data_IF_499267505448
#
_entry.id   IF_499267505448
#
_cell.length_a   1.000
_cell.length_b   1.000
_cell.length_c   1.000
_cell.angle_alpha   90.00
_cell.angle_beta   90.00
_cell.angle_gamma   90.00
#
_symmetry.space_group_name_H-M   'P 1'
#
loop_
_entity.id
_entity.type
_entity.pdbx_description
1 polymer ?
#
# COMPACT_ATOMS: atom_id res chain seq x y z
N UNK A 1 24.44 -16.98 -16.31
CA UNK A 1 23.93 -16.02 -14.81
C UNK A 1 23.25 -14.87 -15.73
N UNK A 2 21.81 -15.00 -16.59
CA UNK A 2 21.02 -14.19 -17.02
C UNK A 2 20.63 -12.67 -15.81
N UNK A 3 20.61 -11.87 -16.27
CA UNK A 3 20.62 -10.33 -14.42
C UNK A 3 18.84 -10.20 -15.09
N UNK A 4 18.36 -10.65 -13.81
CA UNK A 4 17.21 -10.56 -13.44
C UNK A 4 17.21 -9.31 -12.56
N UNK A 5 15.98 -8.52 -12.88
CA UNK A 5 15.45 -7.06 -12.40
C UNK A 5 14.89 -7.39 -11.60
N UNK A 6 14.94 -6.78 -10.34
CA UNK A 6 13.64 -6.67 -9.18
C UNK A 6 12.79 -5.53 -8.97
N UNK A 7 11.70 -4.93 -9.01
CA UNK A 7 11.21 -4.12 -9.44
C UNK A 7 10.26 -3.37 -7.85
N UNK A 8 10.56 -2.31 -7.51
CA UNK A 8 9.65 -2.09 -6.46
C UNK A 8 8.08 -1.72 -7.05
N UNK A 9 6.99 -2.73 -6.23
CA UNK A 9 5.60 -1.74 -6.86
C UNK A 9 5.48 -0.73 -6.23
N UNK A 10 5.46 -0.52 -4.68
CA UNK A 10 4.78 1.11 -4.69
C UNK A 10 5.83 2.16 -4.90
N UNK A 11 7.22 2.01 -4.74
CA UNK A 11 8.39 2.70 -5.21
C UNK A 11 8.30 3.19 -6.57
N UNK A 12 8.04 1.96 -7.71
CA UNK A 12 8.61 2.21 -9.06
C UNK A 12 7.50 2.25 -9.83
N UNK A 13 6.35 1.68 -9.71
CA UNK A 13 5.03 1.01 -10.39
C UNK A 13 3.93 1.68 -10.64
N UNK A 14 3.52 1.70 -9.20
CA UNK A 14 2.35 2.20 -8.94
C UNK A 14 2.64 3.20 -7.60
N UNK A 15 1.75 4.55 -7.82
CA UNK A 15 1.61 5.61 -6.60
C UNK A 15 0.58 4.28 -5.51
N UNK A 16 0.65 4.11 -4.58
CA UNK A 16 -0.28 3.13 -3.70
C UNK A 16 -0.89 4.78 -2.83
N UNK A 17 -0.44 5.62 -2.80
CA UNK A 17 -0.70 6.60 -1.29
C UNK A 17 -2.31 6.85 -1.40
N UNK A 18 -3.03 7.10 -2.25
CA UNK A 18 -4.34 7.43 -2.17
C UNK A 18 -5.18 6.39 -2.10
N UNK A 19 -4.76 4.69 -2.43
CA UNK A 19 -5.17 3.39 -1.98
C UNK A 19 -5.06 3.42 -0.29
N UNK A 20 -3.61 3.97 0.06
CA UNK A 20 -3.74 3.84 1.60
C UNK A 20 -4.92 4.85 2.46
N UNK A 21 -4.28 5.48 1.72
CA UNK A 21 -5.39 6.94 2.55
C UNK A 21 -6.89 6.51 2.61
N UNK A 22 -7.32 5.63 1.57
CA UNK A 22 -8.80 5.47 1.30
C UNK A 22 -9.27 4.82 1.97
N UNK A 23 -7.85 3.13 2.49
CA UNK A 23 -8.44 1.98 3.37
C UNK A 23 -8.42 2.59 4.57
N UNK A 24 -7.52 3.61 4.93
CA UNK A 24 -7.51 4.11 6.56
C UNK A 24 -8.69 4.74 6.99
N UNK A 25 -9.30 5.39 6.12
CA UNK A 25 -10.85 6.46 6.03
C UNK A 25 -11.68 5.12 6.36
N UNK A 26 -11.61 4.11 5.42
CA UNK A 26 -12.68 3.55 5.51
C UNK A 26 -12.55 2.20 6.46
N UNK A 27 -11.56 1.67 7.11
CA UNK A 27 -11.32 1.70 8.08
C UNK A 27 -11.81 2.15 9.62
N UNK A 28 -11.63 3.36 9.89
CA UNK A 28 -11.96 3.86 10.91
C UNK A 28 -13.50 5.05 11.23
N UNK A 29 -14.06 4.49 9.75
CA UNK A 29 -15.37 5.19 9.10
C UNK A 29 -16.59 4.77 10.65
N UNK A 30 -17.05 6.05 11.33
CA UNK A 30 -18.05 6.06 12.25
C UNK A 30 -17.57 5.59 13.65
N UNK A 31 -16.30 5.02 13.82
CA UNK A 31 -15.89 4.66 15.24
C UNK A 31 -15.69 6.45 15.97
N UNK A 32 -15.93 6.19 17.04
CA UNK A 32 -15.83 8.12 17.67
C UNK A 32 -14.47 7.98 17.88
N UNK A 33 -13.30 7.27 18.75
CA UNK A 33 -12.70 7.15 18.74
C UNK A 33 -11.65 7.99 17.91
N UNK A 34 -11.61 7.64 16.66
CA UNK A 34 -11.19 7.94 15.37
C UNK A 34 -11.43 9.51 14.67
N UNK A 35 -9.99 10.11 14.22
CA UNK A 35 -10.66 11.05 13.39
C UNK A 35 -11.14 10.75 11.95
N UNK A 36 -11.96 11.30 11.92
CA UNK A 36 -12.64 11.62 10.55
C UNK A 36 -11.94 12.33 9.36
N UNK A 37 -11.52 13.47 9.98
CA UNK A 37 -11.23 14.41 8.93
C UNK A 37 -10.27 14.70 8.86
N UNK A 38 -9.31 13.40 8.81
CA UNK A 38 -7.74 13.60 8.23
C UNK A 38 -7.87 13.62 6.69
N UNK A 39 -6.68 15.17 6.32
CA UNK A 39 -6.82 15.23 5.04
C UNK A 39 -5.71 14.42 4.22
N UNK A 40 -6.19 14.37 2.89
CA UNK A 40 -4.86 13.92 2.23
C UNK A 40 -3.51 14.33 2.13
N UNK A 41 -3.67 15.89 2.52
CA UNK A 41 -2.05 16.11 2.59
C UNK A 41 -1.54 15.95 3.75
N UNK A 42 -2.28 16.08 4.84
CA UNK A 42 -1.57 15.54 6.33
C UNK A 42 -1.46 14.18 6.13
N UNK A 43 -2.14 13.22 5.43
CA UNK A 43 -2.00 11.87 5.35
C UNK A 43 -0.49 11.78 4.87
N UNK A 44 -0.32 12.26 3.58
CA UNK A 44 0.91 12.65 2.75
C UNK A 44 2.53 12.52 3.56
N UNK A 45 2.37 13.99 4.55
CA UNK A 45 3.08 14.37 5.32
C UNK A 45 3.78 13.16 6.33
N UNK A 46 2.37 12.29 6.92
CA UNK A 46 2.45 11.22 7.75
C UNK A 46 2.97 9.99 7.54
N UNK A 47 2.70 9.80 5.71
CA UNK A 47 3.52 8.64 5.28
C UNK A 47 4.33 8.68 5.16
N UNK A 48 4.96 9.77 4.88
CA UNK A 48 6.81 9.48 4.35
C UNK A 48 7.22 8.93 5.21
N UNK A 49 7.22 8.55 6.84
CA UNK A 49 8.04 7.71 7.74
C UNK A 49 7.19 6.14 8.03
N UNK A 50 6.54 5.97 7.55
CA UNK A 50 5.30 4.95 7.91
C UNK A 50 5.99 3.70 6.79
N UNK A 51 6.66 2.87 7.71
CA UNK A 51 7.06 1.42 7.48
C UNK A 51 6.10 0.41 7.31
N UNK A 52 4.59 0.48 8.23
CA UNK A 52 3.74 -0.67 8.28
C UNK A 52 2.34 -0.20 8.61
N UNK A 53 1.63 -0.61 8.43
CA UNK A 53 -0.21 -0.12 8.38
C UNK A 53 -0.68 0.25 9.63
N UNK A 54 0.20 -0.53 10.69
CA UNK A 54 0.06 -0.22 12.38
C UNK A 54 0.37 1.27 12.89
N UNK A 55 0.77 1.54 12.10
CA UNK A 55 0.99 2.97 12.19
C UNK A 55 0.38 4.27 12.20
N UNK A 56 -0.24 4.07 10.63
CA UNK A 56 -1.40 5.15 10.70
C UNK A 56 -2.16 4.91 12.25
N UNK A 57 -2.21 4.05 12.94
CA UNK A 57 -3.01 4.27 14.24
C UNK A 57 -2.83 5.47 15.03
N UNK A 58 -1.60 6.37 14.24
CA UNK A 58 -0.59 7.38 15.21
C UNK A 58 -1.03 8.64 14.55
N UNK A 59 -1.48 8.20 13.62
CA UNK A 59 -2.47 9.61 12.86
C UNK A 59 -3.77 9.31 13.14
N UNK A 60 -4.80 8.77 13.10
CA UNK A 60 -6.34 8.42 13.45
C UNK A 60 -6.61 8.26 14.62
N UNK A 61 -5.79 8.09 15.89
CA UNK A 61 -6.20 8.23 17.05
C UNK A 61 -6.21 9.23 17.84
N UNK A 62 -7.13 10.26 18.40
CA UNK A 62 -6.76 11.70 18.94
C UNK A 62 -6.15 10.84 20.08
N UNK A 63 -6.35 9.72 20.97
CA UNK A 63 -5.90 10.43 21.89
C UNK A 63 -4.06 9.65 22.04
N UNK A 64 -3.45 9.40 20.93
CA UNK A 64 -2.30 8.88 20.69
C UNK A 64 -1.40 9.09 19.18
N UNK A 65 -1.91 10.62 18.92
CA UNK A 65 -1.16 11.61 17.78
C UNK A 65 0.01 11.49 17.75
N UNK A 66 0.92 11.62 16.92
CA UNK A 66 1.96 11.12 16.89
C UNK A 66 2.90 12.25 15.93
N UNK A 67 3.89 13.43 16.05
CA UNK A 67 4.74 13.92 15.55
C UNK A 67 5.03 12.71 14.26
N UNK A 68 5.32 12.80 12.37
CA UNK A 68 5.95 12.22 12.07
C UNK A 68 7.29 11.68 12.25
N UNK A 69 8.16 12.69 12.85
CA UNK A 69 9.86 12.62 12.97
C UNK A 69 9.54 11.93 14.32
N UNK A 70 8.86 11.44 14.95
CA UNK A 70 8.89 10.76 16.06
C UNK A 70 8.64 9.54 16.26
N UNK A 71 7.58 9.12 15.28
CA UNK A 71 7.06 7.90 14.97
C UNK A 71 8.23 6.20 14.12
N UNK A 72 9.25 6.81 13.93
CA UNK A 72 10.17 5.78 14.05
C UNK A 72 10.66 4.92 15.42
N UNK A 73 10.48 5.63 16.56
CA UNK A 73 10.88 5.58 18.19
C UNK A 73 9.67 4.95 18.23
N UNK A 74 9.12 4.86 17.84
CA UNK A 74 7.38 3.62 18.49
C UNK A 74 7.62 2.55 18.23
N UNK A 75 7.39 1.80 19.62
CA UNK A 75 7.02 0.44 19.50
C UNK A 75 4.87 0.31 19.31
N UNK A 76 4.80 -0.74 18.73
CA UNK A 76 3.72 -0.84 18.67
C UNK A 76 2.80 -1.58 20.00
N UNK A 77 1.52 -1.25 19.50
CA UNK A 77 0.32 -1.95 21.28
C UNK A 77 -0.19 -2.70 20.56
N UNK A 78 -1.25 -3.18 21.12
CA UNK A 78 -2.30 -3.85 21.20
C UNK A 78 -3.39 -3.72 20.01
N UNK A 79 -3.81 -1.88 20.48
CA UNK A 79 -4.48 -0.93 19.66
C UNK A 79 -3.54 -0.99 18.27
N UNK A 80 -2.27 -0.82 18.51
CA UNK A 80 -2.00 -0.39 16.82
C UNK A 80 -1.81 -1.80 15.94
N UNK A 81 -1.73 -2.48 16.40
CA UNK A 81 -1.96 -4.30 15.87
C UNK A 81 -3.85 -4.26 15.59
N UNK A 82 -4.58 -3.95 16.58
CA UNK A 82 -5.83 -3.82 16.21
C UNK A 82 -6.68 -2.93 15.26
N UNK A 83 -6.12 -1.88 14.88
CA UNK A 83 -5.82 -1.02 13.94
C UNK A 83 -5.78 -1.36 12.50
N UNK A 84 -4.12 -1.96 12.56
CA UNK A 84 -3.50 -3.15 11.49
C UNK A 84 -4.87 -3.70 10.66
N UNK A 85 -5.39 -4.52 11.69
CA UNK A 85 -6.43 -5.87 11.55
C UNK A 85 -7.56 -5.09 10.62
N UNK A 86 -8.12 -3.98 11.11
CA UNK A 86 -8.99 -3.16 10.51
C UNK A 86 -8.63 -2.98 9.34
N UNK A 87 -7.22 -1.96 9.46
CA UNK A 87 -6.70 -1.72 7.81
C UNK A 87 -6.99 -2.62 6.71
N UNK A 88 -6.73 -4.04 7.13
CA UNK A 88 -6.21 -5.11 6.28
C UNK A 88 -7.67 -5.63 6.05
N UNK A 89 -8.98 -6.04 6.33
CA UNK A 89 -9.80 -6.34 6.31
C UNK A 89 -10.83 -5.01 5.63
N UNK A 90 -10.89 -3.90 5.69
CA UNK A 90 -11.25 -2.66 5.13
C UNK A 90 -10.52 -2.78 3.77
N UNK A 91 -9.22 -3.03 3.69
CA UNK A 91 -8.85 -3.39 2.05
C UNK A 91 -9.48 -4.21 1.27
N UNK A 92 -9.46 -5.22 2.26
CA UNK A 92 -10.44 -6.86 1.31
C UNK A 92 -11.43 -6.41 1.21
N UNK A 93 -12.38 -5.59 2.00
CA UNK A 93 -13.43 -5.34 1.09
C UNK A 93 -13.54 -4.31 0.24
N UNK A 94 -12.78 -3.49 0.16
CA UNK A 94 -12.67 -2.28 -1.11
C UNK A 94 -11.97 -3.19 -2.15
N UNK A 95 -10.94 -3.89 -1.94
CA UNK A 95 -10.42 -4.74 -3.49
C UNK A 95 -11.93 -5.63 -3.87
N UNK A 96 -12.83 -6.29 -3.49
CA UNK A 96 -14.35 -6.47 -4.40
C UNK A 96 -14.66 -5.49 -5.37
N UNK A 97 -14.07 -4.37 -5.40
CA UNK A 97 -14.86 -3.40 -6.34
C UNK A 97 -13.82 -3.56 -8.37
N UNK A 98 -13.88 -4.02 -9.01
CA UNK A 98 -13.57 -4.18 -10.11
C UNK A 98 -12.75 -3.09 -10.53
N UNK A 99 -13.01 -1.85 -10.03
CA UNK A 99 -12.33 -0.19 -10.59
C UNK A 99 -11.75 -0.25 -9.13
N UNK A 100 -11.14 -0.56 -8.03
CA UNK A 100 -10.29 -0.56 -7.17
C UNK A 100 -8.51 -0.52 -7.49
N UNK A 101 -8.47 -1.24 -8.35
CA UNK A 101 -6.89 -0.58 -8.85
C UNK A 101 -6.95 0.59 -9.62
N UNK A 102 -8.14 1.14 -9.63
CA UNK A 102 -7.47 2.83 -10.41
C UNK A 102 -7.29 3.59 -8.83
N UNK A 103 -7.46 3.37 -7.66
CA UNK A 103 -6.71 3.79 -6.56
C UNK A 103 -5.32 3.90 -6.26
N UNK A 104 -4.59 3.48 -7.39
CA UNK A 104 -3.27 3.02 -7.82
C UNK A 104 -2.63 3.32 -8.78
N UNK A 105 -2.62 4.91 -9.01
CA UNK A 105 -2.05 5.34 -10.07
C UNK A 105 -0.35 5.31 -10.77
N UNK A 106 -0.53 4.28 -12.20
CA UNK A 106 1.01 3.83 -12.39
C UNK A 106 1.59 5.05 -12.64
N UNK A 107 3.14 4.84 -12.47
CA UNK A 107 4.46 6.03 -12.69
C UNK A 107 4.60 6.12 -14.35
N UNK A 108 4.75 7.06 -14.38
CA UNK A 108 5.06 6.98 -16.18
C UNK A 108 5.97 6.11 -16.06
N UNK A 109 7.18 5.51 -15.49
CA UNK A 109 7.86 4.75 -15.66
C UNK A 109 7.49 3.22 -16.00
N UNK A 110 6.18 2.96 -15.03
CA UNK A 110 5.69 1.34 -16.01
C UNK A 110 4.83 1.44 -16.92
N UNK A 111 4.77 2.75 -17.59
CA UNK A 111 4.40 2.31 -19.26
C UNK A 111 5.23 1.94 -20.14
N UNK A 112 6.90 2.97 -19.70
CA UNK A 112 7.93 2.43 -20.77
C UNK A 112 8.26 0.89 -20.36
N UNK A 113 8.13 0.64 -19.13
CA UNK A 113 8.19 -0.71 -18.85
C UNK A 113 7.69 -1.98 -19.31
N UNK A 114 6.38 -1.75 -19.28
CA UNK A 114 5.26 -2.36 -19.78
C UNK A 114 5.69 -3.57 -20.61
N UNK A 115 6.02 -3.14 -21.85
CA UNK A 115 6.31 -3.84 -23.03
C UNK A 115 7.45 -4.77 -23.08
N UNK A 116 8.96 -4.30 -22.11
CA UNK A 116 9.45 -5.28 -21.27
C UNK A 116 9.14 -6.10 -20.35
N UNK A 117 7.79 -6.26 -19.98
CA UNK A 117 7.53 -7.26 -19.11
C UNK A 117 7.06 -8.12 -20.01
N UNK A 118 6.41 -8.02 -21.15
CA UNK A 118 5.42 -8.76 -22.06
C UNK A 118 6.47 -9.38 -22.42
N UNK A 119 7.66 -8.68 -23.21
CA UNK A 119 8.80 -9.43 -23.89
C UNK A 119 9.11 -10.20 -23.53
N UNK A 120 9.75 -9.94 -21.92
CA UNK A 120 10.89 -10.52 -21.03
C UNK A 120 10.41 -10.76 -20.09
N UNK A 121 9.26 -11.58 -19.47
CA UNK A 121 8.50 -11.45 -18.13
C UNK A 121 9.81 -12.51 -16.90
N UNK A 122 10.77 -13.75 -17.74
CA UNK A 122 11.65 -14.21 -17.24
C UNK A 122 12.75 -13.58 -16.48
N UNK A 123 12.59 -12.22 -16.87
CA UNK A 123 14.19 -11.41 -16.59
C UNK A 123 13.61 -10.04 -15.38
N UNK A 124 12.36 -10.11 -15.56
CA UNK A 124 11.71 -9.04 -13.93
C UNK A 124 11.08 -10.23 -12.88
N UNK A 125 10.97 -9.68 -11.78
CA UNK A 125 10.20 -10.06 -10.64
C UNK A 125 9.69 -8.62 -9.84
N UNK A 126 8.53 -8.92 -10.03
CA UNK A 126 8.19 -7.37 -8.08
C UNK A 126 8.60 -7.98 -7.06
N UNK A 127 8.81 -7.11 -5.85
CA UNK A 127 9.18 -7.53 -4.72
C UNK A 127 8.17 -6.16 -3.92
N UNK A 128 6.85 -6.38 -2.95
CA UNK A 128 6.65 -5.47 -2.27
C UNK A 128 6.48 -5.71 -0.54
N UNK A 129 6.28 -4.95 0.40
CA UNK A 129 6.03 -5.56 1.60
C UNK A 129 4.13 -5.63 1.51
N UNK A 130 3.47 -5.67 0.43
CA UNK A 130 2.12 -5.64 0.11
C UNK A 130 1.76 -6.93 -0.44
N UNK A 131 0.61 -7.30 0.15
CA UNK A 131 -0.09 -8.58 -0.43
C UNK A 131 0.31 -9.07 -1.67
N UNK A 132 0.65 -10.54 -1.91
CA UNK A 132 0.34 -10.56 -3.22
C UNK A 132 -0.64 -10.43 -4.45
N UNK A 133 -2.22 -10.34 -3.92
CA UNK A 133 -3.27 -10.30 -4.25
C UNK A 133 -3.94 -8.92 -4.68
N UNK A 134 -3.55 -7.88 -4.09
CA UNK A 134 -3.24 -6.57 -4.13
C UNK A 134 -2.20 -6.55 -5.30
N UNK A 135 -1.07 -6.87 -5.72
CA UNK A 135 -0.18 -6.72 -6.62
C UNK A 135 -0.74 -6.89 -7.72
N UNK A 136 -1.23 -8.43 -7.98
CA UNK A 136 -1.35 -8.97 -9.12
C UNK A 136 -3.13 -8.71 -9.75
N UNK A 137 -4.06 -8.45 -8.74
CA UNK A 137 -5.03 -7.65 -9.55
C UNK A 137 -5.04 -5.91 -10.06
N UNK A 138 -4.08 -5.62 -9.51
CA UNK A 138 -3.59 -4.24 -10.02
C UNK A 138 -2.53 -4.32 -11.32
N UNK A 139 -1.99 -5.55 -11.65
CA UNK A 139 -0.93 -5.64 -13.29
C UNK A 139 -2.33 -5.96 -13.89
N UNK A 140 -2.75 -7.29 -13.45
CA UNK A 140 -4.33 -7.74 -13.90
C UNK A 140 -5.47 -6.57 -14.55
N UNK A 141 -5.24 -5.10 -14.02
CA UNK A 141 -6.63 -4.49 -14.40
C UNK A 141 -5.10 -3.43 -15.43
N UNK A 142 -3.68 -3.74 -15.66
CA UNK A 142 -3.26 -3.12 -16.72
C UNK A 142 -2.52 -3.92 -17.28
N UNK A 143 -2.83 -5.03 -17.77
CA UNK A 143 -2.95 -6.30 -18.41
C UNK A 143 -1.24 -6.05 -18.60
N UNK A 144 -0.91 -6.40 -17.24
CA UNK A 144 1.08 -7.01 -17.12
C UNK A 144 0.98 -7.83 -15.75
N UNK A 145 0.03 -8.46 -15.20
CA UNK A 145 0.34 -9.84 -14.74
C UNK A 145 0.97 -10.98 -15.37
N UNK A 146 2.26 -10.94 -15.81
CA UNK A 146 2.92 -11.93 -16.37
C UNK A 146 4.32 -11.97 -15.76
N UNK A 147 4.70 -11.54 -14.57
CA UNK A 147 5.94 -11.69 -14.10
C UNK A 147 5.83 -12.42 -12.53
N UNK A 148 7.12 -12.83 -11.76
CA UNK A 148 6.58 -13.54 -10.49
C UNK A 148 6.07 -12.30 -9.70
N UNK A 149 5.48 -12.21 -8.60
CA UNK A 149 5.10 -11.36 -7.50
C UNK A 149 5.55 -12.20 -6.25
N UNK A 150 6.80 -10.98 -5.39
CA UNK A 150 7.08 -11.65 -4.45
C UNK A 150 6.08 -10.72 -3.37
N UNK A 151 5.48 -10.98 -1.93
CA UNK A 151 4.38 -10.03 -1.58
C UNK A 151 4.94 -10.19 -0.14
N UNK A 152 4.18 -9.30 0.82
CA UNK A 152 3.91 -9.49 2.14
C UNK A 152 4.74 -10.90 3.28
N UNK A 153 3.68 -11.38 2.20
CA UNK A 153 3.55 -13.23 2.65
C UNK A 153 5.59 -14.01 2.18
N UNK A 154 5.87 -13.38 1.66
CA UNK A 154 7.53 -13.58 1.42
C UNK A 154 9.07 -12.94 1.64
N UNK A 155 8.48 -11.66 3.25
CA UNK A 155 9.22 -11.23 3.64
C UNK A 155 9.47 -10.96 5.06
#
# INVERSE_FOLDING_TARGET
MELKLVLDFDGVLFNSAFEAYSVCNRAVAGTVSYRQEVSFEEFLAFRAVVTDAWQYNRLYDERRLVEPVDLPGIAPDDEDWTFAKHFFAARDEMMVDPDWPKLMAPYDFFFLLRPLLLAHPDRFAILSTRNVASIRRTLDFYDADVVPVFGQEHI
#
